data_IF_501562734677
#
_entry.id   IF_501562734677
#
_cell.length_a   1.000
_cell.length_b   1.000
_cell.length_c   1.000
_cell.angle_alpha   90.00
_cell.angle_beta   90.00
_cell.angle_gamma   90.00
#
_symmetry.space_group_name_H-M   'P 1'
#
loop_
_entity.id
_entity.type
_entity.pdbx_description
1 polymer ?
#
# COMPACT_ATOMS: atom_id res chain seq x y z
N UNK A 1 -1.44 -1.97 2.92
CA UNK A 1 -2.57 -1.94 4.15
C UNK A 1 -3.72 -1.49 3.02
N UNK A 2 -4.54 -1.71 3.30
CA UNK A 2 -5.85 -1.86 2.73
C UNK A 2 -6.84 -0.80 3.30
N UNK A 3 -8.08 0.41 2.92
CA UNK A 3 -8.86 1.19 3.38
C UNK A 3 -9.67 0.65 4.38
N UNK A 4 -9.46 1.61 5.54
CA UNK A 4 -9.85 1.11 6.55
C UNK A 4 -9.62 0.32 7.59
N UNK A 5 -8.80 -0.22 7.43
CA UNK A 5 -7.56 -1.50 7.97
C UNK A 5 -7.53 -0.76 9.49
N UNK A 6 -7.31 -1.78 10.43
CA UNK A 6 -6.50 -0.93 11.73
C UNK A 6 -5.59 -2.19 12.04
N UNK A 7 -4.26 -1.56 11.53
CA UNK A 7 -3.19 -2.72 11.90
C UNK A 7 -3.01 -2.19 14.06
N UNK A 8 -2.89 -3.15 14.81
CA UNK A 8 -2.90 -3.65 16.17
C UNK A 8 -1.12 -3.17 16.65
N UNK A 9 -0.54 -3.06 17.60
CA UNK A 9 0.68 -3.07 17.72
C UNK A 9 1.52 -4.27 18.12
N UNK A 10 2.57 -4.17 17.56
CA UNK A 10 3.38 -5.71 17.71
C UNK A 10 3.22 -6.26 16.32
N UNK A 11 2.04 -5.81 15.47
CA UNK A 11 1.74 -6.40 14.13
C UNK A 11 2.54 -6.84 13.27
N UNK A 12 3.60 -7.94 12.71
CA UNK A 12 4.70 -8.18 11.70
C UNK A 12 3.83 -8.62 10.48
N UNK A 13 3.80 -7.95 9.72
CA UNK A 13 3.45 -8.07 8.26
C UNK A 13 4.33 -8.33 7.95
N UNK A 14 3.83 -9.81 6.73
CA UNK A 14 4.96 -9.64 5.68
C UNK A 14 5.68 -9.00 4.71
N UNK A 15 6.67 -8.62 4.08
CA UNK A 15 6.74 -7.94 2.95
C UNK A 15 5.84 -8.94 1.53
N UNK A 16 5.24 -7.87 0.78
CA UNK A 16 4.26 -7.59 -0.45
C UNK A 16 2.78 -8.49 0.41
N UNK A 17 2.41 -8.37 1.19
CA UNK A 17 1.20 -9.17 2.00
C UNK A 17 0.46 -7.84 1.50
N UNK A 18 -0.89 -8.38 1.53
CA UNK A 18 -2.54 -7.54 1.16
C UNK A 18 -3.09 -7.89 2.68
N UNK A 19 -3.49 -6.68 3.48
CA UNK A 19 -3.80 -6.83 4.58
C UNK A 19 -5.09 -5.75 4.60
N UNK A 20 -6.01 -6.58 5.33
CA UNK A 20 -7.65 -6.00 5.74
C UNK A 20 -8.06 -6.37 6.84
N UNK A 21 -8.71 -5.51 7.15
CA UNK A 21 -9.89 -5.57 8.46
C UNK A 21 -9.33 -4.67 9.75
N UNK A 22 -10.53 -4.58 10.39
CA UNK A 22 -9.87 -4.00 12.06
C UNK A 22 -10.41 -5.20 13.10
N UNK A 23 -9.77 -6.10 13.59
CA UNK A 23 -8.39 -6.12 13.14
C UNK A 23 -7.69 -6.26 12.22
N UNK A 24 -7.07 -5.97 11.43
CA UNK A 24 -5.92 -6.24 10.24
C UNK A 24 -5.45 -7.43 10.39
N UNK A 25 -5.89 -8.26 9.61
CA UNK A 25 -5.29 -9.31 8.98
C UNK A 25 -4.74 -9.69 7.54
N UNK A 26 -3.54 -10.84 7.63
CA UNK A 26 -3.11 -11.22 5.93
C UNK A 26 -4.06 -12.02 5.18
N UNK A 27 -4.73 -11.25 3.64
CA UNK A 27 -5.55 -11.98 3.57
C UNK A 27 -5.27 -12.60 2.35
N UNK A 28 -3.78 -12.12 1.47
CA UNK A 28 -2.53 -13.02 0.56
C UNK A 28 -1.41 -12.09 0.22
N UNK A 29 -1.07 -13.05 -0.74
CA UNK A 29 0.35 -12.11 -1.64
C UNK A 29 -0.49 -10.97 -2.53
N UNK A 30 0.18 -10.19 -2.47
CA UNK A 30 -0.20 -9.10 -3.89
C UNK A 30 0.44 -9.32 -5.28
N UNK A 31 -0.66 -9.39 -6.39
CA UNK A 31 -0.03 -9.85 -7.20
C UNK A 31 1.32 -8.58 -8.18
N UNK A 32 1.67 -9.05 -8.88
CA UNK A 32 2.59 -8.46 -9.49
C UNK A 32 2.23 -7.12 -10.05
N UNK A 33 1.13 -6.93 -10.99
CA UNK A 33 0.39 -6.05 -10.81
C UNK A 33 0.08 -4.87 -10.32
N UNK A 34 -0.36 -5.42 -8.91
CA UNK A 34 -1.06 -4.37 -7.55
C UNK A 34 0.81 -4.05 -6.78
N UNK A 35 1.67 -4.29 -7.51
CA UNK A 35 2.89 -4.02 -7.35
C UNK A 35 3.31 -3.30 -8.48
N UNK A 36 3.50 -3.73 -9.30
CA UNK A 36 4.07 -2.05 -10.19
C UNK A 36 2.76 -0.65 -9.79
N UNK A 37 1.47 -1.13 -9.94
CA UNK A 37 0.79 0.20 -9.52
C UNK A 37 1.16 0.86 -8.32
N UNK A 38 1.37 -0.05 -7.32
CA UNK A 38 1.62 0.89 -6.13
C UNK A 38 2.99 2.15 -6.41
N UNK A 39 3.70 0.94 -7.53
CA UNK A 39 5.52 1.56 -7.82
C UNK A 39 5.25 3.13 -9.01
N UNK A 40 4.08 2.82 -9.89
CA UNK A 40 3.63 3.79 -10.74
C UNK A 40 2.83 5.14 -9.88
N UNK A 41 2.04 4.70 -8.81
CA UNK A 41 1.47 5.59 -7.89
C UNK A 41 2.65 6.46 -7.14
N UNK A 42 2.91 5.52 -6.74
CA UNK A 42 4.76 6.85 -6.19
C UNK A 42 5.20 8.02 -6.96
N UNK A 43 5.98 7.39 -8.53
CA UNK A 43 6.20 7.88 -9.39
C UNK A 43 5.32 9.07 -9.72
N UNK A 44 3.94 8.82 -9.63
CA UNK A 44 2.60 9.79 -10.39
C UNK A 44 2.88 11.37 -9.25
N UNK A 45 2.98 10.72 -7.83
CA UNK A 45 2.80 11.77 -7.03
C UNK A 45 4.07 12.63 -6.84
N UNK A 46 5.35 12.00 -7.27
CA UNK A 46 6.81 12.94 -7.67
C UNK A 46 6.54 13.60 -8.77
N UNK A 47 5.91 13.99 -10.01
CA UNK A 47 5.89 14.11 -11.07
C UNK A 47 4.52 15.09 -10.62
N UNK A 48 3.72 14.79 -9.75
CA UNK A 48 2.50 15.96 -9.65
C UNK A 48 2.95 17.18 -8.60
N UNK A 49 3.95 16.65 -8.21
CA UNK A 49 5.00 18.07 -7.09
C UNK A 49 5.38 19.27 -8.07
N UNK A 50 6.53 18.55 -8.67
CA UNK A 50 6.76 19.39 -9.77
C UNK A 50 6.13 20.15 -10.87
N UNK A 51 4.81 19.34 -10.89
CA UNK A 51 3.76 20.19 -11.84
C UNK A 51 2.94 21.07 -10.99
N UNK A 52 2.76 20.84 -9.68
CA UNK A 52 1.79 22.47 -8.88
C UNK A 52 2.96 22.92 -8.18
N UNK A 53 4.23 23.07 -8.38
CA UNK A 53 5.56 23.94 -8.00
C UNK A 53 5.47 24.49 -9.25
N UNK A 54 5.58 24.41 -10.60
CA UNK A 54 5.53 25.57 -11.72
C UNK A 54 4.39 26.40 -11.52
#
# INVERSE_FOLDING_TARGET
>A
VGAGSLVTPDTKIPPKSLVLGSPAKVKRELTEEEIRGIRESAANYVGDIETYLD
#
